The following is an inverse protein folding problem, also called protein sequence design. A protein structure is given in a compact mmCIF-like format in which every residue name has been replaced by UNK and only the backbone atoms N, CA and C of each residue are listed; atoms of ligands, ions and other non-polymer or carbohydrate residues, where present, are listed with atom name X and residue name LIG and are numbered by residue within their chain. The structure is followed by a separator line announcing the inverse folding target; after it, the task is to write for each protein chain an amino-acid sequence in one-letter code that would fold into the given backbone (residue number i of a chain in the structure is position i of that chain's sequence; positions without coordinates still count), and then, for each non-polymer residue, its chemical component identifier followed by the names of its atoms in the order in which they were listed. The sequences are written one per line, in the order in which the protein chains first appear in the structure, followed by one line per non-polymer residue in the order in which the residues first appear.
data_IF_700578831248
#
_entry.id   IF_700578831248
#
_cell.length_a   1.000
_cell.length_b   1.000
_cell.length_c   1.000
_cell.angle_alpha   90.00
_cell.angle_beta   90.00
_cell.angle_gamma   90.00
#
_symmetry.space_group_name_H-M   'P 1'
#
loop_
_entity.id
_entity.type
_entity.pdbx_description
1 polymer ?
#
# COMPACT_ATOMS: atom_id res chain seq x y z
N UNK A 1 -9.13 -19.66 27.41
CA UNK A 1 -10.40 -18.95 27.20
C UNK A 1 -10.76 -18.01 26.84
N UNK A 2 -11.17 -18.12 25.64
CA UNK A 2 -11.35 -17.00 24.46
C UNK A 2 -12.49 -15.61 24.82
N UNK A 3 -12.54 -14.81 24.86
CA UNK A 3 -13.12 -13.62 25.32
C UNK A 3 -13.91 -13.52 24.16
N UNK A 4 -15.73 -13.55 24.50
CA UNK A 4 -16.20 -13.38 23.65
C UNK A 4 -16.73 -12.20 23.21
N UNK A 5 -16.33 -11.86 22.07
CA UNK A 5 -16.90 -10.36 21.78
C UNK A 5 -18.41 -10.07 21.70
N UNK A 6 -18.58 -9.07 22.65
CA UNK A 6 -20.02 -7.98 22.67
C UNK A 6 -20.03 -7.89 21.14
N UNK A 7 -21.49 -8.30 20.92
CA UNK A 7 -21.91 -7.26 19.45
C UNK A 7 -21.64 -5.63 20.18
N UNK A 8 -20.89 -4.68 18.91
CA UNK A 8 -20.72 -3.71 19.00
C UNK A 8 -22.00 -2.22 18.03
N UNK A 9 -23.25 -2.88 18.22
CA UNK A 9 -24.32 -2.25 17.93
C UNK A 9 -25.59 -1.56 18.73
N UNK A 10 -24.73 -1.05 19.53
CA UNK A 10 -25.48 0.49 20.70
C UNK A 10 -25.52 1.76 20.02
N UNK A 11 -26.81 1.97 19.78
CA UNK A 11 -26.98 3.22 18.73
C UNK A 11 -26.71 4.27 19.66
N UNK A 12 -25.29 5.24 19.61
CA UNK A 12 -25.11 6.56 20.21
C UNK A 12 -26.48 6.83 20.63
N UNK A 13 -26.77 6.85 21.94
CA UNK A 13 -27.62 7.69 22.71
C UNK A 13 -27.69 9.37 21.93
N UNK A 14 -28.39 9.96 21.26
CA UNK A 14 -28.54 10.81 21.14
C UNK A 14 -28.82 12.17 21.87
N UNK A 15 -28.16 13.05 22.06
CA UNK A 15 -28.39 14.02 23.23
C UNK A 15 -30.03 14.27 22.62
N UNK A 16 -30.41 14.93 24.29
CA UNK A 16 -32.29 15.04 24.09
C UNK A 16 -32.36 16.63 23.21
N UNK A 17 -32.90 17.26 23.02
CA UNK A 17 -33.35 18.71 22.01
C UNK A 17 -33.59 19.74 23.04
N UNK A 18 -33.96 18.68 24.24
CA UNK A 18 -34.09 20.27 25.36
C UNK A 18 -32.95 20.06 26.26
N UNK A 19 -31.67 19.24 26.06
CA UNK A 19 -30.43 19.49 26.71
C UNK A 19 -29.60 20.60 25.57
N UNK A 20 -30.24 19.87 24.39
CA UNK A 20 -29.65 21.08 23.29
C UNK A 20 -29.88 22.51 23.62
N UNK A 21 -30.90 23.21 23.60
CA UNK A 21 -31.42 24.09 24.07
C UNK A 21 -31.03 24.83 25.33
N UNK A 22 -30.71 24.08 26.39
CA UNK A 22 -30.58 24.61 27.72
C UNK A 22 -28.89 24.60 27.63
N UNK A 23 -28.07 23.76 26.84
CA UNK A 23 -26.63 24.12 26.69
C UNK A 23 -26.30 25.51 25.76
N UNK A 24 -27.24 26.08 25.56
CA UNK A 24 -26.97 27.16 24.84
C UNK A 24 -26.87 28.48 25.85
N UNK A 25 -27.83 28.26 26.81
CA UNK A 25 -27.65 29.34 28.15
C UNK A 25 -26.33 29.48 28.91
N UNK A 26 -26.17 30.34 29.89
CA UNK A 26 -25.77 30.44 30.80
C UNK A 26 -25.87 29.31 31.92
N UNK A 27 -25.04 29.01 33.15
CA UNK A 27 -25.23 28.10 33.91
C UNK A 27 -26.38 28.66 34.86
N UNK A 28 -26.36 30.02 34.74
CA UNK A 28 -27.10 30.46 35.98
C UNK A 28 -28.91 30.60 35.73
N UNK A 29 -28.61 30.86 34.03
CA UNK A 29 -30.18 31.16 32.99
C UNK A 29 -30.87 29.58 33.34
N UNK A 30 -29.58 28.93 32.84
CA UNK A 30 -30.37 27.23 33.52
C UNK A 30 -31.28 26.53 34.42
N UNK A 31 -30.43 27.30 35.29
CA UNK A 31 -30.14 26.96 36.88
C UNK A 31 -31.69 27.37 37.33
N UNK A 32 -32.21 29.21 36.88
CA UNK A 32 -33.32 29.69 37.15
C UNK A 32 -34.86 29.22 36.36
N UNK A 33 -34.31 28.53 35.14
CA UNK A 33 -35.31 27.89 34.38
C UNK A 33 -35.59 26.65 34.61
N UNK A 34 -34.76 26.09 35.09
CA UNK A 34 -35.20 24.90 35.38
C UNK A 34 -34.61 24.04 36.90
N UNK A 35 -34.53 24.88 38.12
CA UNK A 35 -33.92 24.57 39.15
C UNK A 35 -34.75 24.51 40.07
N UNK A 36 -35.95 24.62 39.79
CA UNK A 36 -37.62 24.18 40.45
C UNK A 36 -37.45 23.04 41.10
N UNK A 37 -38.63 22.35 41.86
CA UNK A 37 -38.87 21.32 42.56
C UNK A 37 -39.05 20.31 41.32
N UNK A 38 -39.89 20.86 40.37
CA UNK A 38 -39.86 19.72 38.90
C UNK A 38 -38.95 20.19 38.01
N UNK A 39 -38.00 20.78 37.99
CA UNK A 39 -37.44 21.29 37.05
C UNK A 39 -36.16 19.96 36.73
N UNK A 40 -35.81 20.07 35.53
CA UNK A 40 -35.18 19.47 35.41
C UNK A 40 -33.15 19.55 34.97
N UNK A 41 -32.81 20.35 36.03
CA UNK A 41 -31.82 21.02 36.24
C UNK A 41 -31.28 19.83 37.03
N UNK A 42 -29.60 19.24 37.31
CA UNK A 42 -29.18 18.18 38.13
C UNK A 42 -27.83 18.73 38.06
N UNK A 43 -27.68 19.61 39.42
CA UNK A 43 -26.53 20.58 39.50
C UNK A 43 -25.18 19.60 39.35
N UNK A 44 -25.11 17.90 39.70
CA UNK A 44 -24.31 17.25 39.21
C UNK A 44 -23.74 16.65 38.05
N UNK A 45 -24.87 16.37 37.11
CA UNK A 45 -25.06 16.05 36.15
C UNK A 45 -24.83 17.25 34.54
N UNK A 46 -25.55 18.28 34.90
CA UNK A 46 -26.33 19.19 33.98
C UNK A 46 -25.05 20.13 33.88
N UNK A 47 -23.77 20.37 34.51
CA UNK A 47 -22.74 21.60 33.90
C UNK A 47 -22.02 20.63 32.98
N UNK A 48 -21.56 19.12 33.34
CA UNK A 48 -21.14 18.55 32.50
C UNK A 48 -21.53 18.32 31.29
N UNK A 49 -22.40 18.00 30.92
CA UNK A 49 -23.26 17.29 29.75
C UNK A 49 -23.47 18.31 29.48
N UNK A 50 -23.24 19.89 29.43
CA UNK A 50 -23.77 20.94 28.80
C UNK A 50 -22.81 21.57 28.08
N UNK A 51 -21.61 21.03 29.08
CA UNK A 51 -19.77 21.38 28.45
C UNK A 51 -19.22 20.39 27.19
N UNK A 52 -20.16 19.20 27.60
CA UNK A 52 -19.76 17.77 26.40
C UNK A 52 -20.67 18.92 25.38
N UNK A 53 -22.19 18.83 25.11
CA UNK A 53 -22.49 19.70 23.83
C UNK A 53 -21.88 20.86 22.92
N UNK A 54 -21.53 21.92 24.19
CA UNK A 54 -21.39 22.73 23.32
C UNK A 54 -19.52 22.18 22.81
N UNK A 55 -18.70 21.69 23.16
CA UNK A 55 -17.60 21.06 22.70
C UNK A 55 -17.89 19.55 22.29
N UNK A 56 -18.85 19.26 21.99
CA UNK A 56 -19.24 17.89 21.11
C UNK A 56 -17.94 17.64 19.25
N UNK A 57 -18.60 18.85 19.17
CA UNK A 57 -17.95 18.47 17.75
C UNK A 57 -16.14 18.15 17.92
N UNK A 58 -15.36 19.69 18.52
CA UNK A 58 -14.10 19.80 18.64
C UNK A 58 -13.90 18.50 19.38
N UNK A 59 -14.61 17.73 20.74
CA UNK A 59 -14.21 16.60 20.76
C UNK A 59 -14.36 15.10 19.69
N UNK A 60 -15.27 15.34 19.31
CA UNK A 60 -15.33 14.24 17.87
C UNK A 60 -14.33 14.65 16.80
N UNK A 61 -13.95 15.51 16.58
CA UNK A 61 -12.47 16.28 15.86
C UNK A 61 -11.35 15.29 16.33
N UNK A 62 -11.16 15.81 17.56
CA UNK A 62 -9.78 15.40 17.91
C UNK A 62 -9.94 13.95 18.52
N UNK A 63 -11.19 13.08 18.38
CA UNK A 63 -11.51 11.35 18.42
C UNK A 63 -10.81 11.00 17.23
N UNK A 64 -11.42 11.43 16.32
CA UNK A 64 -11.26 11.12 14.98
C UNK A 64 -9.44 11.38 14.42
N UNK A 65 -9.40 12.96 14.50
CA UNK A 65 -7.83 12.79 14.77
C UNK A 65 -6.74 11.95 14.98
N UNK A 66 -7.12 11.43 16.52
CA UNK A 66 -6.28 10.34 17.34
C UNK A 66 -6.65 9.27 16.73
N UNK A 67 -7.46 8.81 16.34
CA UNK A 67 -8.37 6.84 15.69
C UNK A 67 -7.20 7.28 14.20
N UNK A 68 -7.43 8.68 13.37
CA UNK A 68 -6.57 8.72 12.24
C UNK A 68 -5.33 7.99 12.43
N UNK A 69 -4.15 9.01 13.51
CA UNK A 69 -2.98 8.97 14.04
C UNK A 69 -2.85 7.41 14.09
N UNK A 70 -3.81 6.62 14.68
CA UNK A 70 -3.54 5.06 15.36
C UNK A 70 -3.28 3.93 14.21
N UNK A 71 -4.22 4.50 12.83
CA UNK A 71 -4.16 3.90 11.82
C UNK A 71 -2.88 3.80 10.84
N UNK A 72 -1.84 5.07 11.16
CA UNK A 72 -1.30 5.32 10.18
C UNK A 72 -0.07 4.67 10.44
N UNK A 73 0.69 4.29 11.31
CA UNK A 73 1.87 3.57 11.69
C UNK A 73 1.65 1.77 12.12
N UNK A 74 1.62 1.10 11.36
CA UNK A 74 2.06 -0.13 10.83
C UNK A 74 3.10 -0.27 10.55
N UNK A 75 4.31 -0.18 11.50
CA UNK A 75 5.91 -0.83 11.18
C UNK A 75 5.97 -2.22 11.40
N UNK A 76 6.02 -2.58 10.57
CA UNK A 76 6.86 -4.30 10.44
C UNK A 76 8.07 -4.45 10.71
N UNK A 77 8.63 -4.89 11.68
CA UNK A 77 9.61 -5.03 12.08
C UNK A 77 10.54 -5.95 10.62
N UNK A 78 10.99 -6.05 9.74
CA UNK A 78 11.61 -6.51 8.48
C UNK A 78 13.04 -7.00 8.71
N UNK A 79 13.74 -6.47 10.33
CA UNK A 79 14.80 -6.68 10.44
C UNK A 79 15.91 -8.66 10.46
N UNK A 80 14.82 -8.97 10.44
CA UNK A 80 15.22 -10.51 10.15
C UNK A 80 14.54 -11.35 9.00
N UNK A 81 14.19 -11.09 7.77
CA UNK A 81 13.72 -11.55 6.45
C UNK A 81 14.93 -11.92 6.09
N UNK A 82 15.18 -13.36 5.70
CA UNK A 82 15.99 -13.52 4.24
C UNK A 82 15.69 -12.73 3.08
N UNK A 83 17.00 -11.85 2.80
CA UNK A 83 16.32 -11.02 1.53
C UNK A 83 16.34 -12.37 0.56
N UNK A 84 15.43 -11.45 -0.67
CA UNK A 84 14.94 -12.16 -1.42
C UNK A 84 15.65 -12.17 -2.80
N UNK A 85 16.99 -13.32 -3.27
CA UNK A 85 17.07 -12.78 -4.44
C UNK A 85 16.20 -13.34 -6.17
N UNK A 86 15.93 -12.86 -6.75
CA UNK A 86 15.05 -12.93 -7.85
C UNK A 86 15.11 -12.41 -9.20
N UNK A 87 15.45 -13.66 -10.60
CA UNK A 87 15.43 -13.13 -11.69
C UNK A 87 14.48 -12.71 -12.69
N UNK A 88 14.51 -11.44 -13.46
CA UNK A 88 14.05 -10.77 -14.43
C UNK A 88 14.19 -10.80 -15.68
N UNK A 89 13.30 -12.33 -16.65
CA UNK A 89 14.00 -11.88 -17.89
C UNK A 89 13.54 -11.15 -18.75
N UNK A 90 14.16 -10.16 -19.64
CA UNK A 90 14.27 -8.91 -20.25
C UNK A 90 13.71 -9.53 -21.46
N UNK A 91 12.67 -9.29 -22.28
CA UNK A 91 12.60 -9.86 -23.41
C UNK A 91 12.35 -8.39 -24.22
N UNK A 92 13.24 -8.33 -26.04
CA UNK A 92 12.57 -7.38 -26.57
C UNK A 92 12.08 -7.80 -27.82
N UNK A 93 10.89 -7.59 -28.25
CA UNK A 93 10.01 -8.29 -28.96
C UNK A 93 8.69 -7.41 -29.37
N UNK A 94 8.26 -7.64 -30.78
CA UNK A 94 7.07 -7.06 -30.58
C UNK A 94 5.58 -7.87 -30.64
N UNK A 95 4.88 -6.77 -30.02
CA UNK A 95 3.34 -7.92 -30.16
C UNK A 95 3.08 -9.34 -30.83
N UNK A 96 2.41 -9.93 -30.46
CA UNK A 96 1.69 -10.99 -31.13
C UNK A 96 2.89 -12.61 -31.08
N UNK A 97 3.03 -12.96 -32.08
CA UNK A 97 3.91 -14.31 -32.71
C UNK A 97 5.18 -13.98 -33.14
N UNK A 98 5.64 -12.56 -33.13
CA UNK A 98 6.71 -12.09 -34.28
C UNK A 98 8.24 -12.31 -33.06
N UNK A 99 9.11 -13.16 -34.25
CA UNK A 99 10.60 -13.11 -33.53
C UNK A 99 10.61 -12.70 -32.48
N UNK A 100 11.78 -13.38 -31.66
CA UNK A 100 12.40 -12.38 -30.45
C UNK A 100 13.63 -11.52 -30.94
N UNK A 101 13.74 -10.54 -30.61
CA UNK A 101 14.84 -9.27 -31.21
C UNK A 101 16.08 -9.60 -30.42
N UNK A 102 15.96 -9.79 -29.10
CA UNK A 102 16.77 -9.81 -27.77
C UNK A 102 16.62 -10.29 -27.04
N UNK A 103 17.55 -10.83 -25.86
CA UNK A 103 16.94 -11.30 -24.79
C UNK A 103 18.27 -11.29 -23.76
N UNK A 104 17.84 -10.34 -22.46
CA UNK A 104 18.86 -10.01 -21.22
C UNK A 104 18.05 -10.46 -19.74
N UNK A 105 18.68 -10.19 -19.03
CA UNK A 105 18.27 -10.67 -17.47
C UNK A 105 18.47 -9.91 -16.58
N UNK A 106 18.17 -9.28 -15.57
CA UNK A 106 18.10 -9.06 -14.26
C UNK A 106 18.08 -9.64 -13.28
N UNK A 107 18.76 -8.95 -12.51
CA UNK A 107 18.78 -10.14 -11.14
C UNK A 107 18.77 -8.53 -9.91
N UNK A 108 17.67 -9.36 -8.79
CA UNK A 108 17.30 -8.30 -7.79
C UNK A 108 17.40 -9.04 -6.64
N UNK A 109 17.96 -8.22 -5.38
CA UNK A 109 18.21 -8.76 -4.02
C UNK A 109 16.68 -7.41 -3.48
N UNK A 110 15.49 -8.25 -3.02
CA UNK A 110 14.64 -6.77 -2.47
C UNK A 110 13.99 -6.44 -3.41
N UNK A 111 15.10 -5.16 -3.64
CA UNK A 111 14.58 -3.47 -4.44
C UNK A 111 15.46 -3.18 -5.09
N UNK A 112 17.10 -3.82 -4.86
CA UNK A 112 18.16 -3.24 -5.50
C UNK A 112 18.56 -4.33 -6.09
N UNK A 113 19.20 -4.13 -7.85
CA UNK A 113 19.17 -4.49 -8.58
C UNK A 113 20.56 -4.15 -8.51
N UNK A 114 21.33 -6.24 -8.47
CA UNK A 114 22.47 -6.64 -7.73
C UNK A 114 23.55 -6.84 -9.40
N UNK A 115 22.61 -7.32 -10.23
CA UNK A 115 23.83 -8.18 -11.43
C UNK A 115 22.71 -7.88 -12.59
N UNK A 116 23.26 -8.11 -13.85
CA UNK A 116 23.05 -7.98 -15.14
C UNK A 116 23.77 -9.30 -16.05
N UNK A 117 22.37 -9.61 -16.80
CA UNK A 117 23.23 -10.43 -18.21
C UNK A 117 22.90 -9.57 -19.28
N UNK A 118 24.06 -8.73 -19.61
CA UNK A 118 23.74 -7.70 -21.09
C UNK A 118 23.11 -8.75 -22.09
N UNK A 119 22.16 -8.04 -22.80
CA UNK A 119 21.25 -8.55 -23.90
C UNK A 119 22.15 -9.02 -25.19
N UNK A 120 21.30 -10.38 -25.60
CA UNK A 120 22.14 -10.60 -26.70
C UNK A 120 21.12 -10.36 -28.08
N UNK A 121 21.47 -10.25 -29.21
CA UNK A 121 20.71 -10.26 -29.94
C UNK A 121 20.08 -11.62 -30.75
N UNK A 122 18.99 -12.42 -30.92
CA UNK A 122 18.50 -13.31 -31.27
C UNK A 122 18.20 -13.28 -32.86
N UNK A 123 18.58 -12.89 -33.66
CA UNK A 123 18.25 -12.42 -35.10
C UNK A 123 19.09 -13.77 -35.39
N UNK A 124 20.21 -14.43 -35.38
CA UNK A 124 20.82 -15.58 -35.67
C UNK A 124 19.73 -17.42 -34.74
N UNK A 125 19.39 -17.07 -34.03
CA UNK A 125 18.85 -18.15 -33.20
C UNK A 125 17.27 -18.71 -34.32
N UNK A 126 16.99 -19.60 -34.01
CA UNK A 126 15.98 -20.34 -34.44
C UNK A 126 15.09 -20.57 -32.66
N UNK A 127 13.91 -20.39 -32.54
CA UNK A 127 12.83 -20.28 -31.68
C UNK A 127 13.72 -21.99 -30.51
N UNK A 128 14.03 -23.03 -30.61
CA UNK A 128 14.59 -23.89 -30.08
C UNK A 128 15.85 -23.55 -29.73
N UNK A 129 17.04 -22.96 -30.12
CA UNK A 129 18.05 -22.26 -29.57
C UNK A 129 17.74 -21.33 -28.79
N UNK A 130 17.21 -20.43 -28.78
CA UNK A 130 16.47 -18.93 -27.86
C UNK A 130 16.04 -19.85 -26.72
N UNK A 131 15.22 -20.92 -26.16
CA UNK A 131 14.78 -21.85 -25.51
C UNK A 131 16.33 -22.09 -24.62
N UNK A 132 16.80 -22.88 -25.44
CA UNK A 132 17.69 -23.16 -24.79
C UNK A 132 18.90 -22.31 -24.08
N UNK A 133 19.02 -21.21 -24.85
CA UNK A 133 19.57 -20.47 -24.10
C UNK A 133 19.26 -19.82 -23.09
N UNK A 134 17.87 -19.12 -23.12
CA UNK A 134 17.39 -19.15 -21.30
C UNK A 134 17.63 -20.13 -20.63
N UNK A 135 17.50 -21.80 -20.62
CA UNK A 135 18.06 -22.36 -20.27
C UNK A 135 19.76 -22.48 -19.58
N UNK A 136 20.41 -22.24 -20.24
CA UNK A 136 21.81 -21.89 -19.74
C UNK A 136 21.86 -20.46 -18.59
N UNK A 137 21.01 -19.66 -19.04
CA UNK A 137 21.07 -18.51 -18.51
C UNK A 137 20.30 -18.72 -16.91
N UNK A 138 19.33 -19.19 -16.78
CA UNK A 138 18.91 -20.30 -15.15
C UNK A 138 20.06 -21.09 -14.73
N UNK A 139 20.62 -21.60 -16.06
CA UNK A 139 21.91 -22.37 -14.92
C UNK A 139 23.28 -21.76 -14.53
N UNK A 140 23.41 -20.84 -14.93
CA UNK A 140 24.09 -19.28 -14.32
C UNK A 140 23.51 -19.00 -13.27
N UNK A 141 22.29 -18.19 -13.24
CA UNK A 141 21.68 -17.82 -11.96
C UNK A 141 22.10 -18.89 -10.96
N UNK A 142 21.50 -19.83 -11.04
CA UNK A 142 21.06 -20.93 -10.15
C UNK A 142 22.43 -21.50 -9.30
N UNK A 143 23.72 -20.93 -10.58
CA UNK A 143 25.07 -21.27 -9.59
C UNK A 143 25.51 -19.73 -9.17
N UNK A 144 25.39 -18.92 -9.65
CA UNK A 144 25.69 -17.90 -8.91
C UNK A 144 24.54 -17.01 -7.98
N UNK A 145 23.49 -17.05 -8.02
CA UNK A 145 22.34 -16.63 -7.09
C UNK A 145 21.56 -17.51 -6.61
N UNK A 146 21.39 -18.70 -6.80
CA UNK A 146 20.34 -19.62 -6.51
C UNK A 146 18.84 -19.88 -7.03
N UNK A 147 18.46 -18.52 -8.33
CA UNK A 147 17.63 -18.89 -8.89
C UNK A 147 17.78 -19.68 -10.31
N UNK A 148 16.20 -20.36 -9.73
CA UNK A 148 15.85 -21.49 -10.42
C UNK A 148 14.76 -21.30 -10.98
N UNK A 149 14.63 -20.13 -11.10
CA UNK A 149 13.67 -19.91 -12.24
C UNK A 149 13.31 -18.21 -12.56
N UNK A 150 12.53 -17.71 -13.35
CA UNK A 150 12.29 -16.35 -13.44
C UNK A 150 11.02 -15.70 -12.76
N UNK A 151 11.31 -14.15 -11.87
CA UNK A 151 9.78 -14.09 -10.95
C UNK A 151 8.94 -13.65 -11.89
N UNK A 152 9.50 -13.31 -12.92
CA UNK A 152 8.65 -12.33 -14.04
C UNK A 152 9.26 -12.10 -15.27
N UNK A 153 8.64 -12.17 -16.48
CA UNK A 153 9.41 -11.95 -17.47
C UNK A 153 8.38 -10.52 -18.04
N UNK A 154 9.59 -9.35 -18.47
CA UNK A 154 9.57 -8.34 -18.96
C UNK A 154 9.41 -8.05 -20.49
N UNK A 155 8.57 -7.51 -21.31
CA UNK A 155 8.54 -8.00 -23.02
C UNK A 155 8.97 -6.02 -23.05
N UNK A 156 9.76 -5.61 -23.67
CA UNK A 156 10.19 -4.63 -23.93
C UNK A 156 9.60 -4.52 -25.69
N UNK A 157 9.73 -2.84 -26.51
CA UNK A 157 9.69 -3.23 -27.63
C UNK A 157 11.19 -2.87 -28.59
N UNK A 158 11.47 -3.56 -29.55
CA UNK A 158 12.53 -3.66 -29.97
C UNK A 158 13.57 -2.91 -30.35
N UNK A 159 12.73 -1.42 -30.31
CA UNK A 159 13.56 -0.24 -30.97
C UNK A 159 14.02 0.37 -29.86
N UNK A 160 13.81 -0.28 -28.63
CA UNK A 160 14.56 -0.14 -26.98
C UNK A 160 15.73 -0.99 -26.91
N UNK A 161 15.94 -1.87 -27.95
CA UNK A 161 17.71 -2.84 -27.56
C UNK A 161 18.48 -1.68 -27.58
N UNK A 162 19.26 -2.60 -26.19
CA UNK A 162 19.92 -1.11 -25.98
C UNK A 162 21.44 -1.73 -26.54
N UNK A 163 21.80 -2.44 -27.69
CA UNK A 163 22.51 -3.09 -28.27
C UNK A 163 23.52 -2.66 -29.69
N UNK A 164 24.27 -2.09 -29.81
CA UNK A 164 25.21 -1.01 -30.81
C UNK A 164 26.67 -2.27 -31.03
N UNK A 165 26.35 -2.05 -32.35
CA UNK A 165 25.61 -1.39 -33.25
C UNK A 165 24.09 -2.25 -33.35
N UNK A 166 22.62 -1.73 -33.67
CA UNK A 166 21.53 -2.58 -33.27
C UNK A 166 20.95 -2.72 -35.40
N UNK A 167 20.28 -3.87 -35.62
CA UNK A 167 20.19 -4.23 -37.08
C UNK A 167 18.81 -3.06 -36.88
N UNK A 168 17.94 -2.16 -35.73
CA UNK A 168 16.71 -2.12 -36.34
C UNK A 168 16.70 -0.51 -35.69
N UNK A 169 17.91 0.04 -35.02
CA UNK A 169 18.00 1.75 -35.06
C UNK A 169 18.96 2.04 -36.57
N UNK A 170 18.26 3.31 -36.78
CA UNK A 170 18.96 3.62 -38.02
C UNK A 170 19.93 4.10 -37.29
N UNK A 171 21.35 3.58 -38.33
CA UNK A 171 22.65 4.53 -38.33
C UNK A 171 22.58 5.49 -38.22
N UNK A 172 22.79 5.99 -37.21
CA UNK A 172 23.53 7.57 -37.68
C UNK A 172 25.01 7.62 -38.13
N UNK A 173 24.87 7.82 -39.52
CA UNK A 173 26.46 8.32 -40.08
C UNK A 173 26.75 9.36 -40.08
#
# INVERSE_FOLDING_TARGET
MPKKKLPTDVPARKTPDKCLRCAALSAEQAKALHGGPDGCWDSKVCPSRRSYVRNRDRINQNRSRKRHEKLQTLTVDTASLPSTTYGILIVYREPGDSPVHSIGVEVWQDQEKIAQVAPIHCCQMVPSQVHLYVQKLLELLEQNYGIKKFSSMVRLDPQLCPIEPCFLKPQVG
#
